data_IF_298487164141
#
_entry.id   IF_298487164141
#
_cell.length_a   1.000
_cell.length_b   1.000
_cell.length_c   1.000
_cell.angle_alpha   90.00
_cell.angle_beta   90.00
_cell.angle_gamma   90.00
#
_symmetry.space_group_name_H-M   'P 1'
#
loop_
_entity.id
_entity.type
_entity.pdbx_description
1 polymer ?
#
# COMPACT_ATOMS: atom_id res chain seq x y z
N UNK A 1 -25.06 18.09 -5.89
CA UNK A 1 -24.11 18.74 -5.36
C UNK A 1 -23.28 18.42 -3.77
N UNK A 2 -23.91 18.78 -3.12
CA UNK A 2 -23.58 17.77 -1.23
C UNK A 2 -23.20 16.14 -1.93
N UNK A 3 -23.82 15.33 -2.41
CA UNK A 3 -23.52 14.19 -2.28
C UNK A 3 -22.59 13.75 -3.27
N UNK A 4 -22.24 14.58 -4.21
CA UNK A 4 -21.55 13.80 -5.07
C UNK A 4 -20.05 14.54 -4.70
N UNK A 5 -19.57 15.55 -3.92
CA UNK A 5 -18.33 15.96 -3.51
C UNK A 5 -18.55 15.28 -2.15
N UNK A 6 -19.31 14.50 -1.58
CA UNK A 6 -19.12 13.52 -0.48
C UNK A 6 -18.27 11.89 -1.33
N UNK A 7 -19.04 11.58 -1.92
CA UNK A 7 -18.40 10.77 -2.63
C UNK A 7 -16.83 10.71 -3.49
N UNK A 8 -17.01 11.95 -3.96
CA UNK A 8 -15.15 12.33 -4.39
C UNK A 8 -14.29 11.57 -3.69
N UNK A 9 -14.38 12.75 -2.58
CA UNK A 9 -13.80 13.06 -1.27
C UNK A 9 -13.64 11.19 -0.37
N UNK A 10 -14.54 10.31 -0.53
CA UNK A 10 -14.59 9.12 0.06
C UNK A 10 -13.83 8.44 -0.98
N UNK A 11 -13.93 8.43 -2.14
CA UNK A 11 -13.12 7.72 -3.12
C UNK A 11 -11.67 8.18 -3.16
N UNK A 12 -11.25 9.23 -3.08
CA UNK A 12 -10.28 9.76 -3.45
C UNK A 12 -9.23 9.19 -1.83
N UNK A 13 -10.17 9.15 -0.83
CA UNK A 13 -9.51 9.10 0.62
C UNK A 13 -9.74 7.55 0.73
N UNK A 14 -10.15 6.76 0.03
CA UNK A 14 -10.03 5.00 -0.33
C UNK A 14 -9.01 4.75 -1.08
N UNK A 15 -8.66 5.33 -1.93
CA UNK A 15 -7.87 5.48 -3.16
C UNK A 15 -5.94 5.62 -2.24
N UNK A 16 -6.30 6.98 -1.76
CA UNK A 16 -5.29 7.50 -0.85
C UNK A 16 -4.31 6.12 0.32
N UNK A 17 -5.95 5.77 0.94
CA UNK A 17 -5.76 5.01 2.07
C UNK A 17 -4.97 3.34 1.47
N UNK A 18 -5.50 2.45 0.99
CA UNK A 18 -5.56 1.54 -0.23
C UNK A 18 -3.99 1.73 -0.56
N UNK A 19 -3.98 2.50 -1.56
CA UNK A 19 -2.24 2.97 -2.00
C UNK A 19 -1.13 2.85 -0.93
N UNK A 20 -1.70 3.70 0.17
CA UNK A 20 -0.44 3.41 0.99
C UNK A 20 -0.11 2.61 1.67
N UNK A 21 -1.18 1.25 2.15
CA UNK A 21 -1.03 0.32 2.97
C UNK A 21 -0.63 -1.07 1.78
N UNK A 22 -0.94 -0.70 0.46
CA UNK A 22 -0.53 -1.78 -0.32
C UNK A 22 0.86 -1.03 -0.75
N UNK A 23 1.33 -0.18 -0.45
CA UNK A 23 3.20 0.29 -0.42
C UNK A 23 3.83 -0.60 0.32
N UNK A 24 3.52 0.00 2.05
CA UNK A 24 4.02 -0.70 2.94
C UNK A 24 3.62 -2.54 3.11
N UNK A 25 2.46 -2.71 2.48
CA UNK A 25 2.39 -3.99 2.40
C UNK A 25 3.35 -4.85 1.33
N UNK A 26 3.73 -4.39 0.06
CA UNK A 26 4.92 -4.50 -1.05
C UNK A 26 5.98 -4.66 -0.24
N UNK A 27 6.35 -3.40 0.13
CA UNK A 27 7.63 -3.30 0.69
C UNK A 27 8.24 -4.31 1.75
N UNK A 28 7.05 -5.20 2.63
CA UNK A 28 7.21 -6.11 3.79
C UNK A 28 7.37 -7.08 2.96
N UNK A 29 6.15 -7.73 2.10
CA UNK A 29 6.49 -8.82 1.64
C UNK A 29 7.09 -9.07 0.99
N UNK A 30 8.03 -8.42 -0.09
CA UNK A 30 9.38 -8.47 -0.72
C UNK A 30 10.58 -9.07 -0.18
N UNK A 31 10.31 -7.79 1.47
CA UNK A 31 11.54 -7.97 2.11
C UNK A 31 11.35 -9.75 2.99
N UNK A 32 10.25 -10.27 2.90
CA UNK A 32 10.22 -11.47 3.38
C UNK A 32 10.42 -12.24 2.99
N UNK A 33 9.69 -12.29 1.85
CA UNK A 33 10.18 -13.15 0.25
C UNK A 33 11.87 -13.09 -0.03
N UNK A 34 11.86 -12.21 0.34
CA UNK A 34 13.64 -11.94 0.02
C UNK A 34 14.48 -13.00 1.16
N UNK A 35 14.09 -12.76 2.40
CA UNK A 35 15.12 -13.57 3.61
C UNK A 35 14.44 -14.77 3.62
N UNK A 36 13.33 -15.28 2.64
CA UNK A 36 13.16 -16.53 2.67
C UNK A 36 13.88 -17.24 1.86
N UNK A 37 14.19 -16.59 0.73
CA UNK A 37 14.56 -16.98 -0.19
C UNK A 37 16.32 -17.37 -0.45
N UNK A 38 16.57 -16.17 0.23
CA UNK A 38 18.27 -15.87 0.16
C UNK A 38 18.84 -15.67 1.61
N UNK A 39 17.89 -16.19 2.85
CA UNK A 39 18.57 -16.13 4.09
C UNK A 39 19.03 -14.82 4.96
N UNK A 40 19.33 -13.82 3.80
CA UNK A 40 19.81 -12.15 4.42
C UNK A 40 18.51 -11.34 3.94
N UNK A 41 18.85 -10.19 4.76
CA UNK A 41 18.64 -8.67 4.40
C UNK A 41 18.42 -8.45 2.69
N UNK A 42 17.54 -7.78 2.21
CA UNK A 42 17.43 -7.07 1.23
C UNK A 42 18.12 -6.26 0.49
N UNK A 43 18.86 -6.16 -0.06
CA UNK A 43 19.96 -5.23 -0.40
C UNK A 43 18.85 -3.50 -0.90
N UNK A 44 19.68 -2.37 -0.31
CA UNK A 44 18.84 -1.38 -0.18
C UNK A 44 18.98 -0.38 -1.76
#
# INVERSE_FOLDING_TARGET
MSNDVVKRLTWAGLLAGLGALASIATTKAATLIWRRMFGEDPPE
#
